data_IF_311783419830
#
_entry.id   IF_311783419830
#
_cell.length_a   1.000
_cell.length_b   1.000
_cell.length_c   1.000
_cell.angle_alpha   90.00
_cell.angle_beta   90.00
_cell.angle_gamma   90.00
#
_symmetry.space_group_name_H-M   'P 1'
#
loop_
_entity.id
_entity.type
_entity.pdbx_description
1 polymer ?
#
# COMPACT_ATOMS: atom_id res chain seq x y z
N UNK A 1 -7.36 21.85 24.42
CA UNK A 1 -6.39 22.06 23.27
C UNK A 1 -6.92 20.19 22.57
N UNK A 2 -7.12 21.03 21.33
CA UNK A 2 -7.08 20.19 20.29
C UNK A 2 -6.57 19.49 19.20
N UNK A 3 -5.90 18.46 19.44
CA UNK A 3 -4.68 17.80 18.60
C UNK A 3 -5.24 16.48 17.72
N UNK A 4 -5.71 16.80 16.82
CA UNK A 4 -6.45 16.07 16.10
C UNK A 4 -5.52 15.20 15.08
N UNK A 5 -5.34 13.92 15.60
CA UNK A 5 -3.80 12.96 15.00
C UNK A 5 -4.22 12.28 13.89
N UNK A 6 -4.64 13.24 12.88
CA UNK A 6 -5.02 12.44 11.28
C UNK A 6 -4.18 11.70 11.41
N UNK A 7 -3.80 10.59 11.80
CA UNK A 7 -2.72 9.26 10.67
C UNK A 7 -4.09 9.23 9.09
N UNK A 8 -2.72 9.66 8.24
CA UNK A 8 -3.26 9.20 6.91
C UNK A 8 -3.35 8.18 6.49
N UNK A 9 -4.43 7.12 6.76
CA UNK A 9 -5.09 6.36 6.40
C UNK A 9 -5.96 6.71 5.08
N UNK A 10 -4.91 5.83 3.81
CA UNK A 10 -5.77 6.43 2.41
C UNK A 10 -7.50 5.61 2.38
N UNK A 11 -7.75 5.28 3.06
CA UNK A 11 -9.09 4.36 3.14
C UNK A 11 -9.80 4.92 4.14
N UNK A 12 -11.19 5.09 4.35
CA UNK A 12 -11.81 4.93 5.58
C UNK A 12 -11.68 3.76 6.26
N UNK A 13 -12.19 4.22 8.13
CA UNK A 13 -11.93 3.18 8.96
C UNK A 13 -12.92 2.28 8.43
N UNK A 14 -13.08 1.18 8.78
CA UNK A 14 -14.38 -0.03 9.09
C UNK A 14 -15.02 -0.20 8.07
N UNK A 15 -14.61 0.19 6.59
CA UNK A 15 -15.11 0.43 5.51
C UNK A 15 -14.50 -0.77 4.89
N UNK A 16 -15.39 -1.45 3.87
CA UNK A 16 -15.51 -2.85 2.69
C UNK A 16 -14.98 -2.06 1.90
N UNK A 17 -13.85 -2.38 1.15
CA UNK A 17 -13.05 -2.07 -0.29
C UNK A 17 -12.54 -3.01 -1.25
N UNK A 18 -12.81 -2.87 -2.40
CA UNK A 18 -12.44 -4.50 -3.30
C UNK A 18 -10.91 -3.91 -3.72
N UNK A 19 -10.04 -4.58 -2.81
CA UNK A 19 -8.86 -4.39 -2.88
C UNK A 19 -8.35 -4.01 -4.91
N UNK A 20 -8.99 -5.07 -5.47
CA UNK A 20 -8.70 -5.16 -6.74
C UNK A 20 -9.16 -3.98 -7.48
N UNK A 21 -10.00 -2.91 -7.23
CA UNK A 21 -10.69 -1.75 -7.87
C UNK A 21 -9.94 -1.01 -6.74
N UNK A 22 -8.98 -0.88 -6.27
CA UNK A 22 -8.42 0.11 -5.61
C UNK A 22 -6.97 0.60 -6.08
N UNK A 23 -6.66 -0.49 -7.58
CA UNK A 23 -5.37 0.27 -7.82
C UNK A 23 -5.41 -0.50 -9.49
N UNK A 24 -4.94 0.79 -10.72
CA UNK A 24 -5.03 0.11 -11.98
C UNK A 24 -3.74 -0.61 -12.37
N UNK A 25 -3.84 -1.80 -13.19
CA UNK A 25 -2.71 -1.98 -13.88
C UNK A 25 -2.69 -1.32 -15.01
N UNK A 26 -1.06 -1.01 -15.00
CA UNK A 26 -0.17 -0.43 -16.26
C UNK A 26 0.18 -1.36 -16.85
N UNK A 27 0.35 -1.65 -18.15
CA UNK A 27 1.60 -2.54 -18.94
C UNK A 27 2.89 -1.98 -18.72
N UNK A 28 3.64 -2.97 -18.94
CA UNK A 28 5.47 -2.70 -18.84
C UNK A 28 5.55 -1.86 -17.76
N UNK A 29 4.91 -2.12 -16.62
CA UNK A 29 4.82 -1.18 -15.22
C UNK A 29 4.61 -2.08 -13.73
N UNK A 30 5.29 -1.43 -12.83
CA UNK A 30 4.67 -1.42 -11.30
C UNK A 30 3.87 -0.31 -10.78
N UNK A 31 2.70 -0.73 -10.39
CA UNK A 31 2.14 0.28 -10.09
C UNK A 31 1.57 -0.29 -8.67
N UNK A 32 1.67 0.89 -7.32
CA UNK A 32 1.74 0.58 -6.10
C UNK A 32 0.31 1.83 -5.14
N UNK A 33 0.14 1.42 -4.68
CA UNK A 33 -0.51 2.49 -3.67
C UNK A 33 -0.39 2.14 -2.08
N UNK A 34 0.48 2.94 -0.81
CA UNK A 34 0.20 2.04 0.20
C UNK A 34 -1.32 2.93 0.52
N UNK A 35 -1.99 2.11 1.31
CA UNK A 35 -3.04 2.47 2.07
C UNK A 35 -3.78 2.49 3.65
N UNK A 36 -2.12 2.18 3.83
CA UNK A 36 -2.16 2.43 5.76
C UNK A 36 -0.58 2.90 5.60
N UNK A 37 -0.11 3.99 5.90
CA UNK A 37 0.65 4.19 6.55
C UNK A 37 0.88 4.64 8.04
N UNK A 38 1.91 4.15 9.22
CA UNK A 38 1.90 4.47 10.30
C UNK A 38 3.05 3.53 11.00
N UNK A 39 3.34 4.85 11.92
CA UNK A 39 4.86 4.39 12.85
C UNK A 39 5.13 2.89 13.18
N UNK A 40 4.18 2.15 13.14
CA UNK A 40 3.94 0.26 13.59
C UNK A 40 4.16 -0.59 12.24
N UNK A 41 4.06 0.01 10.95
CA UNK A 41 3.91 -0.74 9.94
C UNK A 41 3.24 0.38 8.65
N UNK A 42 3.86 -0.56 7.44
CA UNK A 42 3.02 0.32 5.95
C UNK A 42 2.33 -0.79 5.54
N UNK A 43 1.51 -0.46 4.61
CA UNK A 43 0.67 -1.82 4.01
C UNK A 43 0.42 -1.01 2.45
N UNK A 44 1.00 -1.37 1.74
CA UNK A 44 1.24 -1.24 0.13
C UNK A 44 0.75 -2.72 -0.80
N UNK A 45 -0.61 -2.03 -1.70
CA UNK A 45 -0.71 -2.42 -2.61
C UNK A 45 -0.12 -2.55 -4.04
N UNK A 46 0.38 -3.92 -4.88
CA UNK A 46 0.97 -3.90 -5.66
C UNK A 46 0.20 -4.36 -6.47
N UNK A 47 0.46 -3.90 -7.91
CA UNK A 47 -0.01 -4.34 -9.09
C UNK A 47 1.45 -4.31 -10.08
N UNK A 48 1.46 -5.92 -10.40
CA UNK A 48 2.88 -5.94 -11.17
C UNK A 48 2.43 -6.25 -12.90
N UNK A 49 2.70 -6.13 -14.12
CA UNK A 49 3.16 -7.00 -15.27
C UNK A 49 3.64 -7.78 -15.30
N UNK A 50 3.71 -8.76 -16.32
CA UNK A 50 4.20 -9.95 -16.34
C UNK A 50 5.94 -9.99 -16.53
N UNK A 51 6.43 -10.32 -15.85
CA UNK A 51 8.14 -10.13 -15.53
C UNK A 51 8.53 -8.71 -15.37
N UNK A 52 7.72 -8.00 -14.42
CA UNK A 52 7.92 -6.88 -13.78
C UNK A 52 8.16 -7.37 -12.29
N UNK A 53 9.00 -6.90 -11.18
CA UNK A 53 8.91 -7.38 -9.92
C UNK A 53 9.94 -6.02 -9.17
N UNK A 54 9.60 -6.17 -7.53
CA UNK A 54 10.76 -5.40 -6.86
C UNK A 54 12.06 -6.05 -6.75
N UNK A 55 12.84 -4.53 -7.16
CA UNK A 55 14.19 -5.14 -6.38
C UNK A 55 14.22 -5.26 -5.04
N UNK A 56 15.34 -6.60 -4.99
CA UNK A 56 15.65 -6.33 -3.76
C UNK A 56 15.71 -5.91 -2.56
N UNK A 57 14.93 -5.29 -1.45
CA UNK A 57 15.04 -3.87 -0.82
C UNK A 57 14.92 -4.83 0.50
N UNK A 58 15.87 -4.77 1.49
CA UNK A 58 15.73 -4.88 2.96
C UNK A 58 14.92 -4.48 3.39
N UNK A 59 13.87 -4.57 4.13
CA UNK A 59 13.12 -3.98 5.14
C UNK A 59 13.39 -4.43 6.53
N UNK A 60 13.52 -3.18 7.33
CA UNK A 60 13.67 -3.78 9.03
C UNK A 60 12.96 -4.09 9.63
N UNK A 61 11.40 -4.90 9.06
CA UNK A 61 10.33 -5.65 9.15
C UNK A 61 10.32 -7.20 8.51
N UNK A 62 9.35 -7.90 9.00
CA UNK A 62 8.99 -8.90 7.98
C UNK A 62 8.31 -8.34 6.72
N UNK A 63 8.04 -8.33 6.01
CA UNK A 63 7.19 -8.31 4.71
C UNK A 63 6.30 -9.69 4.00
N UNK A 64 5.52 -9.01 3.99
CA UNK A 64 4.86 -10.33 3.16
C UNK A 64 4.30 -10.12 1.99
N UNK A 65 4.61 -10.27 0.81
CA UNK A 65 4.73 -10.12 -0.33
C UNK A 65 3.69 -11.04 -1.07
#
# INVERSE_FOLDING_TARGET
MSGENNRKTGLEPAGKFNLAGLLDYQPDSVVSRTIIDRASGTVTLFSFDAGQGLSEHTAPFDALV
#
